data_IF_152787213882
#
_entry.id   IF_152787213882
#
_cell.length_a   1.000
_cell.length_b   1.000
_cell.length_c   1.000
_cell.angle_alpha   90.00
_cell.angle_beta   90.00
_cell.angle_gamma   90.00
#
_symmetry.space_group_name_H-M   'P 1'
#
loop_
_entity.id
_entity.type
_entity.pdbx_description
1 polymer ?
#
# COMPACT_ATOMS: atom_id res chain seq x y z
N UNK A 1 -36.13 -53.33 6.99
CA UNK A 1 -36.39 -52.09 6.94
C UNK A 1 -34.86 -51.73 6.48
N UNK A 2 -34.88 -50.98 5.36
CA UNK A 2 -33.32 -50.71 4.66
C UNK A 2 -32.77 -49.79 5.71
N UNK A 3 -31.71 -49.63 5.68
CA UNK A 3 -30.78 -48.85 6.30
C UNK A 3 -30.22 -47.64 5.09
N UNK A 4 -30.63 -47.50 4.23
CA UNK A 4 -29.94 -47.14 2.76
C UNK A 4 -30.75 -45.52 2.71
N UNK A 5 -32.51 -45.03 3.33
CA UNK A 5 -32.43 -44.02 3.67
C UNK A 5 -31.54 -42.79 4.79
N UNK A 6 -31.14 -43.56 6.45
CA UNK A 6 -30.22 -43.40 7.01
C UNK A 6 -29.06 -42.73 6.95
N UNK A 7 -28.23 -43.68 5.94
CA UNK A 7 -26.83 -43.85 5.39
C UNK A 7 -27.22 -42.08 5.20
N UNK A 8 -27.92 -42.27 3.39
CA UNK A 8 -28.32 -41.11 3.02
C UNK A 8 -27.89 -39.57 3.61
N UNK A 9 -28.95 -39.57 4.42
CA UNK A 9 -28.98 -38.41 5.67
C UNK A 9 -27.96 -38.32 5.96
N UNK A 10 -27.40 -39.16 7.07
CA UNK A 10 -25.64 -38.82 7.34
C UNK A 10 -24.76 -38.55 6.33
N UNK A 11 -24.90 -39.17 5.66
CA UNK A 11 -23.90 -38.27 4.71
C UNK A 11 -23.79 -36.83 4.64
N UNK A 12 -25.42 -36.44 4.13
CA UNK A 12 -25.73 -35.45 3.62
C UNK A 12 -25.39 -34.60 4.70
N UNK A 13 -25.38 -34.45 6.03
CA UNK A 13 -25.69 -33.70 6.69
C UNK A 13 -23.78 -33.69 7.04
N UNK A 14 -23.16 -34.43 6.74
CA UNK A 14 -21.78 -34.69 7.37
C UNK A 14 -21.03 -33.17 5.92
N UNK A 15 -21.44 -33.73 4.77
CA UNK A 15 -21.12 -32.83 3.48
C UNK A 15 -21.34 -31.55 3.94
N UNK A 16 -22.59 -31.31 4.38
CA UNK A 16 -23.03 -30.08 5.08
C UNK A 16 -21.83 -29.17 6.02
N UNK A 17 -21.81 -29.76 7.17
CA UNK A 17 -20.74 -29.61 8.03
C UNK A 17 -19.45 -29.35 7.38
N UNK A 18 -19.19 -29.89 6.67
CA UNK A 18 -17.70 -29.59 5.93
C UNK A 18 -17.48 -28.72 4.77
N UNK A 19 -18.51 -28.47 4.03
CA UNK A 19 -18.88 -27.43 3.47
C UNK A 19 -19.02 -25.98 3.75
N UNK A 20 -19.48 -25.86 5.31
CA UNK A 20 -19.77 -25.08 5.92
C UNK A 20 -18.26 -24.29 6.69
N UNK A 21 -17.31 -25.67 7.74
CA UNK A 21 -16.17 -25.25 8.04
C UNK A 21 -15.32 -24.43 7.15
N UNK A 22 -15.40 -25.04 5.56
CA UNK A 22 -14.36 -24.66 4.40
C UNK A 22 -15.01 -23.46 3.82
N UNK A 23 -15.94 -22.85 3.92
CA UNK A 23 -16.82 -21.63 3.64
C UNK A 23 -16.50 -20.46 4.89
N UNK A 24 -16.67 -20.82 6.33
CA UNK A 24 -15.89 -20.28 7.50
C UNK A 24 -14.64 -19.99 7.49
N UNK A 25 -14.43 -20.95 6.97
CA UNK A 25 -12.31 -20.69 7.07
C UNK A 25 -11.87 -20.06 6.22
N UNK A 26 -12.24 -20.34 4.63
CA UNK A 26 -12.16 -19.59 3.63
C UNK A 26 -12.77 -17.44 3.73
N UNK A 27 -13.50 -17.57 4.25
CA UNK A 27 -14.13 -16.19 4.29
C UNK A 27 -13.36 -15.40 6.00
N UNK A 28 -12.80 -15.77 6.58
CA UNK A 28 -12.14 -15.85 8.16
C UNK A 28 -10.82 -15.52 7.17
N UNK A 29 -9.89 -16.24 6.70
CA UNK A 29 -8.85 -16.45 6.13
C UNK A 29 -8.70 -15.09 4.96
N UNK A 30 -9.87 -15.10 4.01
CA UNK A 30 -9.81 -14.08 2.98
C UNK A 30 -9.76 -12.13 3.24
N UNK A 31 -11.02 -12.36 4.86
CA UNK A 31 -10.99 -11.09 5.68
C UNK A 31 -9.77 -10.81 6.42
N UNK A 32 -9.07 -11.49 6.53
CA UNK A 32 -7.40 -11.54 7.49
C UNK A 32 -6.44 -10.23 6.56
N UNK A 33 -6.40 -11.07 5.39
CA UNK A 33 -5.72 -10.74 4.45
C UNK A 33 -6.22 -9.37 3.72
N UNK A 34 -7.46 -9.04 3.89
CA UNK A 34 -7.73 -7.91 3.25
C UNK A 34 -7.86 -6.99 4.38
N UNK A 35 -8.19 -6.74 5.59
CA UNK A 35 -7.74 -5.66 6.84
C UNK A 35 -6.63 -5.83 6.99
N UNK A 36 -5.64 -6.55 6.66
CA UNK A 36 -4.16 -6.07 6.74
C UNK A 36 -3.98 -5.22 5.91
N UNK A 37 -4.38 -5.66 4.47
CA UNK A 37 -3.67 -4.72 3.14
C UNK A 37 -4.38 -3.54 3.00
N UNK A 38 -5.61 -3.53 3.25
CA UNK A 38 -6.02 -1.80 3.93
C UNK A 38 -5.72 -1.29 5.04
N UNK A 39 -5.23 -1.66 6.34
CA UNK A 39 -4.47 -1.24 7.56
C UNK A 39 -3.17 -0.59 7.21
N UNK A 40 -2.64 -1.70 5.81
CA UNK A 40 -1.21 -1.15 5.53
C UNK A 40 -1.48 0.18 4.50
N UNK A 41 -1.77 -0.04 3.69
CA UNK A 41 -2.46 1.15 2.83
C UNK A 41 -2.84 2.21 3.69
N UNK A 42 -3.95 2.67 4.46
CA UNK A 42 -4.01 3.18 5.42
C UNK A 42 -2.78 4.26 6.38
N UNK A 43 -2.20 3.24 6.44
CA UNK A 43 -0.56 3.61 7.39
C UNK A 43 0.37 4.53 6.08
N UNK A 44 0.47 3.93 4.64
CA UNK A 44 1.09 4.72 4.23
C UNK A 44 0.81 6.04 3.11
N UNK A 45 -0.67 5.72 3.04
CA UNK A 45 -1.37 7.16 3.01
C UNK A 45 -1.26 8.06 4.22
N UNK A 46 -1.34 7.77 5.38
CA UNK A 46 -1.33 8.67 6.81
C UNK A 46 -0.03 9.14 6.50
N UNK A 47 1.08 8.49 6.52
CA UNK A 47 2.64 8.89 6.05
C UNK A 47 2.95 9.99 4.92
N UNK A 48 2.12 9.78 3.84
CA UNK A 48 2.48 10.86 2.48
C UNK A 48 1.84 11.81 2.90
N UNK A 49 0.58 11.84 3.56
CA UNK A 49 -0.51 12.88 3.92
C UNK A 49 0.59 13.69 5.20
N UNK A 50 1.53 13.13 5.86
CA UNK A 50 2.27 13.90 6.53
C UNK A 50 3.83 14.25 6.13
N UNK A 51 4.34 13.96 4.94
CA UNK A 51 5.39 14.45 4.11
C UNK A 51 5.43 15.34 3.38
N UNK A 52 5.86 16.49 3.65
CA UNK A 52 6.19 17.83 2.78
C UNK A 52 7.39 18.40 2.77
N UNK A 53 7.76 18.52 1.56
CA UNK A 53 8.98 19.40 1.12
C UNK A 53 8.78 20.64 0.66
N UNK A 54 9.42 21.30 1.08
CA UNK A 54 9.11 22.76 0.89
C UNK A 54 10.79 23.36 0.05
N UNK A 55 10.96 23.77 -1.29
CA UNK A 55 11.85 25.23 -1.84
C UNK A 55 11.91 26.18 -1.06
N UNK A 56 13.46 26.09 -0.45
CA UNK A 56 12.98 27.54 0.59
C UNK A 56 14.42 28.77 -0.29
N UNK A 57 15.80 27.82 -0.90
CA UNK A 57 15.84 29.09 -1.45
C UNK A 57 16.48 28.31 -2.69
N UNK A 58 16.99 29.16 -3.86
CA UNK A 58 17.59 28.28 -5.01
C UNK A 58 18.72 29.62 -5.65
N UNK A 59 19.50 29.05 -5.43
CA UNK A 59 21.03 29.99 -6.17
C UNK A 59 21.86 29.21 -7.05
N UNK A 60 21.79 30.00 -8.48
CA UNK A 60 22.37 30.14 -9.59
C UNK A 60 23.72 30.49 -9.26
N UNK A 61 25.04 29.80 -9.29
CA UNK A 61 26.16 30.12 -9.42
C UNK A 61 26.85 29.69 -10.55
N UNK A 62 27.03 30.30 -11.50
CA UNK A 62 27.58 29.68 -12.87
C UNK A 62 26.77 28.69 -13.88
N UNK A 63 27.07 27.48 -13.49
CA UNK A 63 26.53 26.28 -13.77
C UNK A 63 25.94 24.91 -13.07
N UNK A 64 26.44 25.83 -11.55
CA UNK A 64 25.87 24.87 -10.32
C UNK A 64 24.56 25.59 -9.54
N UNK A 65 23.41 24.70 -10.28
CA UNK A 65 21.96 25.21 -9.58
C UNK A 65 22.28 24.64 -7.81
N UNK A 66 22.06 25.58 -6.91
CA UNK A 66 21.94 24.93 -5.37
C UNK A 66 20.73 25.16 -5.38
N UNK A 67 19.89 24.35 -4.78
CA UNK A 67 18.86 23.93 -3.80
C UNK A 67 18.56 24.11 -2.19
N UNK A 68 17.67 24.95 -1.59
CA UNK A 68 17.91 24.67 -0.39
C UNK A 68 16.62 24.10 -0.38
N UNK A 69 16.29 23.14 0.54
CA UNK A 69 15.34 21.56 0.72
C UNK A 69 14.67 22.11 2.23
N UNK A 70 13.57 22.18 3.03
CA UNK A 70 13.21 21.92 4.30
C UNK A 70 11.82 20.94 4.47
N UNK A 71 12.17 19.93 5.34
CA UNK A 71 10.93 18.73 5.57
C UNK A 71 9.91 19.58 6.72
N UNK A 72 8.99 20.42 5.87
CA UNK A 72 7.68 20.65 6.72
C UNK A 72 6.68 20.28 7.17
N UNK A 73 7.07 19.16 6.70
CA UNK A 73 6.16 18.06 7.30
C UNK A 73 6.48 17.23 8.52
N UNK A 74 5.94 16.10 8.72
CA UNK A 74 5.56 15.40 10.06
C UNK A 74 6.30 14.43 10.57
N UNK A 75 6.54 13.97 8.99
CA UNK A 75 7.51 12.69 8.99
C UNK A 75 8.43 12.69 8.14
N UNK A 76 9.49 12.00 9.20
CA UNK A 76 11.04 12.46 8.42
C UNK A 76 11.29 11.84 7.38
N UNK A 77 12.23 12.24 6.40
CA UNK A 77 12.34 11.88 5.77
C UNK A 77 13.89 11.48 5.41
N UNK A 78 14.13 9.80 5.19
CA UNK A 78 15.18 9.35 5.66
C UNK A 78 15.75 9.03 4.21
N UNK A 79 14.95 8.36 2.88
CA UNK A 79 16.26 8.00 1.93
C UNK A 79 16.35 9.06 1.13
N UNK A 80 17.27 9.89 1.54
CA UNK A 80 17.45 11.00 -0.13
C UNK A 80 17.45 10.65 -1.14
N UNK A 81 18.43 9.57 -1.12
CA UNK A 81 19.13 8.70 -2.47
C UNK A 81 17.68 7.94 -3.53
N UNK A 82 16.72 8.53 -2.87
CA UNK A 82 15.35 7.84 -3.47
C UNK A 82 14.56 9.01 -4.13
N UNK A 83 15.36 10.27 -3.91
CA UNK A 83 14.12 11.30 -4.59
C UNK A 83 14.84 11.81 -5.81
N UNK A 84 13.79 11.50 -6.94
CA UNK A 84 14.08 11.83 -8.02
C UNK A 84 13.98 13.82 -8.02
N UNK A 85 14.84 14.49 -8.20
CA UNK A 85 14.66 15.56 -9.23
C UNK A 85 14.28 16.31 -11.06
N UNK A 86 13.75 17.00 -11.15
CA UNK A 86 13.42 17.16 -12.20
C UNK A 86 13.64 18.48 -12.18
N UNK A 87 14.43 19.04 -12.88
CA UNK A 87 15.05 20.50 -13.82
C UNK A 87 13.92 20.68 -14.79
N UNK A 88 13.04 21.96 -14.92
CA UNK A 88 12.57 22.40 -16.23
C UNK A 88 13.26 23.39 -16.43
N UNK A 89 13.95 23.98 -17.88
CA UNK A 89 14.06 24.84 -18.56
C UNK A 89 13.49 24.97 -19.74
N UNK A 90 13.26 26.25 -20.03
CA UNK A 90 12.38 26.78 -21.50
C UNK A 90 11.66 25.57 -22.14
N UNK A 91 11.81 26.10 -23.52
CA UNK A 91 10.78 24.97 -24.40
C UNK A 91 11.10 23.49 -23.74
N UNK A 92 11.89 23.18 -23.10
CA UNK A 92 12.30 21.37 -23.32
C UNK A 92 11.42 20.80 -22.06
N UNK A 93 11.15 20.23 -22.06
CA UNK A 93 10.29 19.25 -21.00
C UNK A 93 11.21 19.15 -19.45
N UNK A 94 9.65 18.23 -18.72
CA UNK A 94 11.25 18.12 -17.33
C UNK A 94 12.24 17.12 -17.96
N UNK A 95 13.32 17.32 -17.34
CA UNK A 95 14.63 16.70 -17.44
C UNK A 95 15.17 16.09 -16.03
N UNK A 96 15.58 14.67 -16.29
CA UNK A 96 15.43 14.25 -14.78
C UNK A 96 16.67 14.04 -14.65
N UNK A 97 17.40 14.65 -13.00
CA UNK A 97 19.03 14.79 -12.83
C UNK A 97 18.91 13.52 -11.90
N UNK A 98 19.88 12.55 -12.21
CA UNK A 98 20.00 11.56 -11.19
C UNK A 98 21.06 11.66 -10.19
#
# INVERSE_FOLDING_TARGET
MSAGPIVASGVGILLLVVTAYVLIGGTLTTTEVLVEAQSSLAAQQEARMRTAIAIQETTLNNQNLSVEVDNTGSEPVVDISSIDVYLHYEETGPVYIP
#
